data_IF_193812830861
#
_entry.id   IF_193812830861
#
_cell.length_a   1.000
_cell.length_b   1.000
_cell.length_c   1.000
_cell.angle_alpha   90.00
_cell.angle_beta   90.00
_cell.angle_gamma   90.00
#
_symmetry.space_group_name_H-M   'P 1'
#
loop_
_entity.id
_entity.type
_entity.pdbx_description
1 polymer ?
#
# COMPACT_ATOMS: atom_id res chain seq x y z
N UNK A 1 8.92 -8.86 14.26
CA UNK A 1 8.29 -7.94 15.22
C UNK A 1 7.21 -6.91 13.80
N UNK A 2 6.16 -7.25 13.25
CA UNK A 2 5.81 -6.42 12.58
C UNK A 2 5.27 -5.33 12.85
N UNK A 3 5.84 -3.97 12.66
CA UNK A 3 6.24 -2.91 13.19
C UNK A 3 5.10 -1.93 12.55
N UNK A 4 4.58 -1.77 11.64
CA UNK A 4 3.78 -1.60 10.97
C UNK A 4 2.25 -1.86 11.88
N UNK A 5 1.47 -2.92 11.95
CA UNK A 5 1.20 -3.48 12.51
C UNK A 5 0.52 -3.43 13.87
N UNK A 6 1.71 -3.20 14.82
CA UNK A 6 1.46 -3.13 16.11
C UNK A 6 0.97 -1.12 16.23
N UNK A 7 1.06 -0.76 15.38
CA UNK A 7 0.95 0.58 15.46
C UNK A 7 -0.41 0.99 15.15
N UNK A 8 -1.03 -0.19 14.46
CA UNK A 8 -2.61 0.14 13.89
C UNK A 8 -3.23 -0.23 15.06
N UNK A 9 -3.23 -0.71 15.72
CA UNK A 9 -3.64 -1.48 17.18
C UNK A 9 -3.33 -0.87 18.35
N UNK A 10 -2.45 0.05 18.44
CA UNK A 10 -1.69 0.09 20.26
C UNK A 10 -2.61 1.23 20.57
N UNK A 11 -3.70 1.36 20.31
CA UNK A 11 -4.91 2.29 21.06
C UNK A 11 -5.60 0.84 21.32
N UNK A 12 -5.87 -0.19 20.68
CA UNK A 12 -6.77 -0.85 21.91
C UNK A 12 -6.11 -1.81 23.17
N UNK A 13 -6.62 -1.36 24.37
CA UNK A 13 -6.31 -2.02 25.46
C UNK A 13 -7.04 -3.29 25.89
N UNK A 14 -8.16 -3.44 25.79
CA UNK A 14 -8.78 -5.15 25.83
C UNK A 14 -9.64 -5.30 24.82
N UNK A 15 -10.20 -6.47 24.73
CA UNK A 15 -11.15 -7.09 23.80
C UNK A 15 -11.64 -7.86 24.83
N UNK A 16 -13.00 -8.07 25.09
CA UNK A 16 -13.57 -8.73 26.21
C UNK A 16 -14.79 -9.65 25.82
N UNK A 17 -14.33 -10.65 25.91
CA UNK A 17 -15.82 -11.36 25.61
C UNK A 17 -16.90 -11.24 26.31
N UNK A 18 -18.07 -10.89 26.47
CA UNK A 18 -19.46 -10.57 27.02
C UNK A 18 -19.78 -11.75 26.94
N UNK A 19 -20.56 -12.30 25.70
CA UNK A 19 -20.99 -13.63 26.19
C UNK A 19 -20.29 -14.57 24.58
N UNK A 20 -21.23 -15.29 23.58
CA UNK A 20 -20.67 -15.99 22.52
C UNK A 20 -21.20 -15.11 21.50
N UNK A 21 -21.98 -13.94 21.53
CA UNK A 21 -21.97 -13.11 20.25
C UNK A 21 -21.96 -11.81 20.36
N UNK A 22 -21.48 -11.37 21.62
CA UNK A 22 -20.86 -10.31 21.95
C UNK A 22 -19.19 -9.95 22.26
N UNK A 23 -18.82 -9.04 21.61
CA UNK A 23 -16.93 -8.86 21.54
C UNK A 23 -17.11 -6.98 22.11
N UNK A 24 -16.48 -6.45 23.03
CA UNK A 24 -16.53 -5.42 23.66
C UNK A 24 -14.65 -5.12 23.03
N UNK A 25 -14.88 -3.84 22.53
CA UNK A 25 -13.42 -3.46 22.45
C UNK A 25 -12.92 -2.15 23.39
N UNK A 26 -12.37 -2.52 24.32
CA UNK A 26 -11.59 -1.09 24.76
C UNK A 26 -10.80 -0.23 24.51
N UNK A 27 -10.99 0.70 24.26
CA UNK A 27 -9.05 1.54 23.60
C UNK A 27 -9.28 2.55 24.61
N UNK A 28 -7.60 2.55 24.79
CA UNK A 28 -6.84 3.76 25.68
C UNK A 28 -6.95 4.99 25.35
N UNK A 29 -7.54 5.67 23.93
CA UNK A 29 -7.76 6.97 23.83
C UNK A 29 -8.74 6.80 22.52
N UNK A 30 -9.66 8.12 22.19
CA UNK A 30 -10.58 8.14 21.60
C UNK A 30 -9.74 8.09 19.71
N UNK A 31 -9.93 7.16 19.19
CA UNK A 31 -9.79 6.59 17.90
C UNK A 31 -10.97 6.52 16.59
N UNK A 32 -11.28 7.62 16.19
CA UNK A 32 -12.16 7.75 15.14
C UNK A 32 -12.43 6.83 14.07
N UNK A 33 -10.93 6.17 13.66
CA UNK A 33 -10.91 5.55 12.58
C UNK A 33 -10.38 3.80 13.09
N UNK A 34 -11.20 3.21 14.17
CA UNK A 34 -11.14 2.08 14.50
C UNK A 34 -12.16 1.32 14.00
N UNK A 35 -13.02 1.80 13.44
CA UNK A 35 -14.11 0.91 12.92
C UNK A 35 -13.48 0.53 10.96
N UNK A 36 -12.84 1.21 10.63
CA UNK A 36 -12.02 1.17 9.19
C UNK A 36 -10.92 0.18 9.54
N UNK A 37 -10.58 0.44 10.98
CA UNK A 37 -9.00 -0.36 10.57
C UNK A 37 -9.74 -1.95 11.14
N UNK A 38 -10.93 -2.03 11.77
CA UNK A 38 -11.37 -2.97 12.00
C UNK A 38 -12.23 -3.89 10.65
N UNK A 39 -11.83 -3.33 9.59
CA UNK A 39 -12.65 -4.13 7.90
C UNK A 39 -11.15 -4.05 7.81
N UNK A 40 -10.32 -4.18 7.68
CA UNK A 40 -8.88 -4.16 6.97
C UNK A 40 -8.46 -5.70 7.18
N UNK A 41 -7.46 -6.51 5.87
CA UNK A 41 -7.35 -7.74 5.67
C UNK A 41 -6.98 -8.48 6.89
N UNK A 42 -6.34 -7.52 7.31
CA UNK A 42 -5.23 -8.54 8.24
C UNK A 42 -5.94 -8.16 9.70
N UNK A 43 -6.93 -8.20 10.03
CA UNK A 43 -7.97 -8.50 11.53
C UNK A 43 -9.15 -9.50 10.82
N UNK A 44 -8.89 -10.42 9.89
CA UNK A 44 -10.02 -11.10 9.54
C UNK A 44 -10.17 -12.47 10.52
N UNK A 45 -11.24 -12.45 11.47
CA UNK A 45 -11.38 -13.69 12.09
C UNK A 45 -11.03 -15.47 11.47
N UNK A 46 -9.83 -15.63 12.75
CA UNK A 46 -9.30 -17.02 12.31
C UNK A 46 -9.40 -18.02 13.49
N UNK A 47 -9.92 -19.10 12.34
CA UNK A 47 -10.65 -20.01 13.76
C UNK A 47 -9.76 -20.58 14.73
N UNK A 48 -9.97 -20.44 15.86
CA UNK A 48 -9.24 -20.42 17.43
C UNK A 48 -8.61 -22.36 16.84
N UNK A 49 -9.56 -23.48 16.44
CA UNK A 49 -9.01 -24.65 16.46
C UNK A 49 -8.08 -24.91 15.56
N UNK A 50 -7.78 -24.02 14.18
CA UNK A 50 -7.10 -24.43 13.26
C UNK A 50 -5.33 -23.62 13.77
N UNK A 51 -5.99 -22.37 14.32
CA UNK A 51 -4.34 -21.51 15.04
C UNK A 51 -3.76 -22.36 16.24
N UNK A 52 -4.64 -22.90 16.60
CA UNK A 52 -3.97 -23.81 18.46
C UNK A 52 -3.91 -25.03 17.47
N UNK A 53 -4.10 -25.84 16.73
CA UNK A 53 -3.58 -26.88 16.17
C UNK A 53 -2.33 -26.67 15.30
N UNK A 54 -2.22 -25.88 14.48
CA UNK A 54 -0.88 -25.35 13.61
C UNK A 54 0.00 -24.41 13.78
N UNK A 55 -0.37 -23.51 15.10
CA UNK A 55 0.53 -22.65 15.18
C UNK A 55 0.94 -21.83 14.71
N UNK A 56 2.32 -21.20 14.65
CA UNK A 56 3.30 -20.67 13.30
C UNK A 56 2.84 -20.86 12.12
N UNK A 57 2.23 -22.09 12.07
CA UNK A 57 2.02 -22.79 10.52
C UNK A 57 0.72 -22.59 10.22
N UNK A 58 0.10 -21.54 11.05
CA UNK A 58 -1.41 -21.81 10.67
C UNK A 58 -1.81 -20.98 9.29
N UNK A 59 -0.89 -19.84 8.88
CA UNK A 59 -1.17 -19.50 7.68
C UNK A 59 -0.46 -20.43 6.23
N UNK A 60 -0.10 -21.98 6.77
CA UNK A 60 -0.10 -22.29 5.56
C UNK A 60 -1.24 -23.19 5.46
N UNK A 61 -2.46 -23.43 6.29
CA UNK A 61 -3.66 -23.62 6.33
C UNK A 61 -4.62 -22.72 6.94
N UNK A 62 -4.97 -21.88 5.77
CA UNK A 62 -6.20 -20.89 6.37
C UNK A 62 -7.12 -21.54 6.17
N UNK A 63 -7.82 -21.07 7.73
CA UNK A 63 -9.30 -21.80 7.82
C UNK A 63 -10.38 -20.41 8.55
N UNK A 64 -11.53 -20.25 7.57
CA UNK A 64 -12.18 -18.56 7.67
C UNK A 64 -13.32 -18.99 7.22
N UNK A 65 -14.02 -17.95 7.73
CA UNK A 65 -15.65 -18.32 7.11
C UNK A 65 -16.03 -17.32 5.89
N UNK A 66 -14.96 -17.34 5.17
CA UNK A 66 -15.36 -16.96 3.83
C UNK A 66 -15.63 -17.28 3.07
N UNK A 67 -15.95 -17.29 1.62
CA UNK A 67 -16.86 -17.50 0.61
C UNK A 67 -16.07 -18.48 -0.24
N UNK A 68 -14.45 -19.13 0.02
CA UNK A 68 -14.02 -20.15 -0.33
C UNK A 68 -13.15 -20.38 0.13
N UNK A 69 -13.40 -22.15 0.47
CA UNK A 69 -12.23 -22.32 1.14
C UNK A 69 -10.96 -23.47 0.45
N UNK A 70 -9.61 -23.10 1.51
CA UNK A 70 -8.55 -23.39 0.60
C UNK A 70 -8.49 -24.79 0.25
N UNK A 71 -7.89 -24.92 -0.76
CA UNK A 71 -8.07 -26.32 -0.85
C UNK A 71 -6.12 -27.11 -1.02
N UNK A 72 -5.15 -26.56 -2.06
CA UNK A 72 -4.05 -26.69 -1.96
C UNK A 72 -2.91 -25.14 -2.29
N UNK A 73 -2.19 -25.44 -2.33
CA UNK A 73 -1.04 -24.25 -2.29
C UNK A 73 0.42 -25.07 -2.84
N UNK A 74 0.70 -24.95 -4.45
CA UNK A 74 1.96 -25.27 -4.55
C UNK A 74 2.96 -24.62 -5.23
N UNK A 75 4.10 -24.21 -4.53
CA UNK A 75 4.75 -23.01 -4.50
C UNK A 75 5.41 -22.72 -5.52
N UNK A 76 5.07 -21.49 -6.30
CA UNK A 76 6.05 -21.10 -7.69
C UNK A 76 4.70 -21.59 -8.49
N UNK A 77 4.05 -22.12 -8.89
CA UNK A 77 2.61 -22.83 -9.32
C UNK A 77 1.40 -22.30 -9.43
N UNK A 78 0.52 -22.65 -7.95
CA UNK A 78 -0.91 -21.86 -7.78
C UNK A 78 -1.29 -22.26 -6.90
N UNK A 79 -2.11 -21.65 -6.41
CA UNK A 79 -2.98 -21.96 -5.34
C UNK A 79 -4.76 -22.28 -5.69
N UNK A 80 -5.07 -23.12 -5.15
CA UNK A 80 -6.45 -23.70 -5.35
C UNK A 80 -7.67 -23.74 -4.49
N UNK A 81 -8.59 -22.77 -4.44
CA UNK A 81 -9.65 -22.59 -3.43
C UNK A 81 -11.14 -22.90 -4.05
N UNK A 82 -11.68 -24.04 -3.35
CA UNK A 82 -13.10 -24.45 -3.70
C UNK A 82 -13.91 -23.55 -2.91
N UNK A 83 -15.49 -23.65 -3.73
CA UNK A 83 -16.72 -22.69 -3.23
C UNK A 83 -16.91 -23.17 -2.11
N UNK A 84 -17.23 -22.61 -0.67
CA UNK A 84 -17.97 -22.46 0.46
C UNK A 84 -19.24 -22.81 0.86
N UNK A 85 -20.17 -24.15 0.16
CA UNK A 85 -21.30 -24.42 0.09
C UNK A 85 -21.97 -23.79 1.35
N UNK A 86 -21.37 -23.96 2.42
CA UNK A 86 -21.81 -23.35 4.04
C UNK A 86 -21.74 -21.82 4.26
N UNK A 87 -21.30 -21.17 2.92
CA UNK A 87 -20.83 -19.68 3.60
C UNK A 87 -22.10 -19.10 3.89
N UNK A 88 -22.05 -18.29 4.74
CA UNK A 88 -23.31 -17.64 5.39
C UNK A 88 -23.82 -15.90 4.54
N UNK A 89 -23.49 -16.28 3.55
CA UNK A 89 -24.45 -15.01 2.76
C UNK A 89 -24.89 -16.27 1.61
N UNK A 90 -24.98 -15.80 -0.29
CA UNK A 90 -24.81 -16.32 -1.20
C UNK A 90 -23.85 -16.84 -1.40
N UNK A 91 -23.96 -18.12 -1.72
CA UNK A 91 -22.46 -19.32 -2.28
C UNK A 91 -21.98 -18.86 -3.55
N UNK A 92 -20.96 -18.54 -3.64
CA UNK A 92 -20.43 -18.08 -5.08
C UNK A 92 -21.17 -19.18 -5.58
N UNK A 93 -21.16 -18.22 -7.16
CA UNK A 93 -21.16 -18.77 -8.65
C UNK A 93 -20.22 -19.61 -8.96
N UNK A 94 -18.79 -19.55 -9.10
CA UNK A 94 -18.20 -20.36 -8.99
C UNK A 94 -17.60 -21.41 -8.35
N UNK A 95 -17.26 -23.09 -8.61
CA UNK A 95 -16.87 -23.78 -7.79
C UNK A 95 -15.48 -24.08 -7.29
N UNK A 96 -14.58 -23.60 -8.61
CA UNK A 96 -13.23 -23.70 -8.01
C UNK A 96 -12.86 -22.49 -8.84
N UNK A 97 -11.58 -21.73 -7.91
CA UNK A 97 -10.85 -20.67 -7.85
C UNK A 97 -9.32 -20.73 -8.03
N UNK A 98 -8.31 -20.61 -8.94
CA UNK A 98 -7.29 -21.01 -9.22
C UNK A 98 -6.33 -19.74 -9.43
N UNK A 99 -5.52 -19.08 -8.31
CA UNK A 99 -4.46 -18.15 -8.80
C UNK A 99 -3.38 -18.76 -9.55
N UNK A 100 -3.13 -18.74 -10.50
CA UNK A 100 -1.78 -19.28 -11.03
C UNK A 100 -0.58 -18.15 -10.95
N UNK A 101 0.50 -18.94 -10.90
CA UNK A 101 2.13 -17.85 -10.94
C UNK A 101 2.23 -18.08 -12.61
N UNK A 102 2.28 -16.65 -12.80
CA UNK A 102 2.97 -16.12 -14.34
C UNK A 102 3.49 -15.13 -14.02
N UNK A 103 5.41 -15.35 -13.64
CA UNK A 103 5.84 -14.05 -13.11
C UNK A 103 5.98 -13.10 -14.10
N UNK A 104 6.51 -13.66 -15.67
CA UNK A 104 6.26 -12.22 -16.78
C UNK A 104 5.06 -11.98 -17.53
N UNK A 105 4.73 -10.46 -17.32
CA UNK A 105 3.53 -9.45 -17.72
C UNK A 105 3.08 -10.25 -19.16
N UNK A 106 4.22 -10.11 -20.15
CA UNK A 106 3.54 -10.56 -21.76
C UNK A 106 2.77 -11.91 -22.14
N UNK A 107 3.57 -12.94 -20.93
CA UNK A 107 3.05 -14.16 -20.57
C UNK A 107 2.24 -14.35 -19.98
N UNK A 108 1.56 -13.37 -18.88
CA UNK A 108 0.18 -13.14 -18.36
C UNK A 108 -0.69 -13.12 -19.58
N UNK A 109 -0.37 -11.99 -20.14
CA UNK A 109 -1.56 -11.50 -21.53
C UNK A 109 -1.46 -12.50 -22.60
N UNK A 110 -0.51 -13.19 -22.70
CA UNK A 110 -0.47 -14.16 -24.41
C UNK A 110 -1.45 -15.70 -23.54
N UNK A 111 -1.82 -15.88 -22.06
CA UNK A 111 -2.50 -17.17 -21.25
C UNK A 111 -3.85 -16.88 -21.70
N UNK A 112 -4.22 -14.78 -21.15
CA UNK A 112 -5.52 -14.44 -21.04
C UNK A 112 -5.72 -14.75 -22.42
N UNK A 113 -5.12 -14.60 -23.22
CA UNK A 113 -5.59 -14.34 -25.01
C UNK A 113 -6.24 -15.86 -25.40
N UNK A 114 -5.39 -16.84 -25.07
CA UNK A 114 -5.84 -18.07 -25.68
C UNK A 114 -6.51 -18.91 -24.30
N UNK A 115 -7.25 -17.78 -23.30
CA UNK A 115 -8.30 -18.92 -22.25
C UNK A 115 -8.12 -19.19 -21.25
N UNK A 116 -6.29 -19.65 -20.82
CA UNK A 116 -5.68 -20.61 -20.28
C UNK A 116 -5.92 -19.76 -19.03
N UNK A 117 -6.34 -18.07 -18.46
CA UNK A 117 -6.75 -17.88 -17.67
C UNK A 117 -8.26 -16.72 -17.74
N UNK A 118 -8.78 -16.49 -16.98
CA UNK A 118 -9.95 -15.42 -17.02
C UNK A 118 -9.40 -14.34 -16.78
N UNK A 119 -8.74 -13.73 -16.19
CA UNK A 119 -8.01 -12.49 -15.48
C UNK A 119 -6.70 -12.97 -15.28
N UNK A 120 -5.77 -11.18 -15.29
CA UNK A 120 -4.75 -10.82 -14.94
C UNK A 120 -4.46 -9.92 -13.63
N UNK A 121 -3.29 -9.71 -13.34
CA UNK A 121 -2.97 -8.24 -12.58
C UNK A 121 -2.05 -8.14 -13.10
N UNK A 122 -1.55 -6.37 -12.80
CA UNK A 122 -0.76 -5.78 -13.41
C UNK A 122 -0.26 -6.50 -15.06
N UNK A 123 -1.35 -5.83 -16.20
CA UNK A 123 -0.74 -5.52 -17.69
C UNK A 123 0.59 -4.65 -17.55
N UNK A 124 1.37 -4.78 -18.93
CA UNK A 124 2.36 -4.08 -19.07
C UNK A 124 1.93 -2.79 -19.72
N UNK A 125 1.84 -1.71 -19.41
CA UNK A 125 1.67 -0.88 -19.96
C UNK A 125 1.44 -0.55 -21.68
N UNK A 126 2.61 -0.83 -22.05
CA UNK A 126 3.13 -0.90 -23.19
C UNK A 126 2.20 -1.84 -24.01
N UNK A 127 1.46 -2.78 -23.56
CA UNK A 127 0.21 -3.81 -24.13
C UNK A 127 -1.22 -3.26 -24.12
N UNK A 128 -1.57 -1.81 -23.40
CA UNK A 128 -2.64 -1.37 -23.46
C UNK A 128 -3.57 -1.22 -24.33
N UNK A 129 -2.91 -0.44 -26.08
CA UNK A 129 -3.25 -0.35 -26.53
C UNK A 129 -4.24 -2.16 -27.64
N UNK A 130 -3.48 -2.86 -27.36
CA UNK A 130 -3.40 -4.45 -27.37
C UNK A 130 -4.65 -5.17 -27.22
N UNK A 131 -4.72 -4.98 -25.60
CA UNK A 131 -5.55 -5.15 -25.12
C UNK A 131 -6.99 -4.44 -25.10
N UNK A 132 -6.84 -3.34 -25.23
CA UNK A 132 -8.58 -2.57 -25.41
C UNK A 132 -8.83 -2.90 -27.28
N UNK A 133 -7.59 -2.54 -28.17
CA UNK A 133 -7.71 -4.01 -29.23
C UNK A 133 -8.42 -5.26 -29.59
N UNK A 134 -8.63 -5.78 -28.46
CA UNK A 134 -9.05 -7.04 -28.74
C UNK A 134 -10.74 -7.26 -28.04
N UNK A 135 -11.52 -7.70 -28.71
CA UNK A 135 -13.02 -7.35 -28.55
C UNK A 135 -13.17 -8.75 -27.77
N UNK A 136 -12.49 -9.20 -27.24
CA UNK A 136 -13.01 -10.80 -25.93
C UNK A 136 -12.32 -9.82 -24.73
N UNK A 137 -11.44 -9.03 -24.86
CA UNK A 137 -11.00 -8.50 -23.49
C UNK A 137 -11.64 -7.46 -23.02
N UNK A 138 -11.30 -7.06 -21.81
CA UNK A 138 -11.89 -5.54 -20.77
C UNK A 138 -10.55 -5.20 -20.11
N UNK A 139 -10.07 -3.72 -20.50
CA UNK A 139 -9.08 -3.69 -19.66
C UNK A 139 -9.85 -2.85 -18.18
N UNK A 140 -9.67 -2.72 -17.45
CA UNK A 140 -10.29 -2.61 -16.06
C UNK A 140 -9.51 -1.58 -15.38
N UNK A 141 -10.24 -0.26 -15.13
CA UNK A 141 -9.14 0.76 -14.54
C UNK A 141 -9.46 1.04 -13.19
N UNK A 142 -9.33 1.51 -12.63
CA UNK A 142 -9.61 2.06 -11.00
C UNK A 142 -8.44 2.95 -10.68
N UNK A 143 -9.22 4.41 -9.84
CA UNK A 143 -8.23 4.95 -9.70
C UNK A 143 -7.31 4.73 -8.05
N UNK A 144 -5.87 4.26 -7.93
CA UNK A 144 -5.80 3.46 -6.87
C UNK A 144 -5.52 4.35 -5.57
N UNK A 145 -5.70 3.90 -4.69
CA UNK A 145 -5.65 3.75 -3.19
C UNK A 145 -3.87 4.15 -2.86
N UNK A 146 -2.96 4.40 -3.90
CA UNK A 146 -1.74 4.47 -3.55
C UNK A 146 -1.43 6.20 -4.01
N UNK A 147 0.33 6.59 -3.40
CA UNK A 147 1.12 7.95 -3.99
C UNK A 147 2.68 7.19 -4.17
N UNK A 148 3.13 7.78 -5.41
CA UNK A 148 4.47 7.45 -5.85
C UNK A 148 4.90 8.79 -5.12
N UNK A 149 6.34 8.46 -4.42
CA UNK A 149 7.35 9.78 -3.79
C UNK A 149 8.15 9.14 -4.05
N UNK A 150 9.33 9.72 -3.73
CA UNK A 150 10.90 9.89 -3.16
C UNK A 150 10.74 10.55 -1.76
N UNK A 151 11.05 9.43 -1.00
CA UNK A 151 11.38 10.14 0.27
C UNK A 151 12.99 10.43 0.95
N UNK A 152 13.00 11.99 1.08
CA UNK A 152 14.00 12.67 1.62
C UNK A 152 14.62 12.33 2.98
N UNK A 153 14.86 11.82 3.60
CA UNK A 153 15.63 11.50 5.10
C UNK A 153 16.28 13.15 5.28
N UNK A 154 15.35 13.95 6.34
CA UNK A 154 15.83 15.31 6.74
C UNK A 154 16.22 14.95 7.93
N UNK A 155 17.10 14.54 8.32
CA UNK A 155 17.87 14.12 9.50
C UNK A 155 17.57 14.82 10.62
N UNK A 156 15.86 14.80 10.95
CA UNK A 156 15.72 15.14 12.49
C UNK A 156 14.83 13.83 12.76
N UNK A 157 14.69 13.05 13.95
CA UNK A 157 14.30 12.04 14.06
C UNK A 157 13.80 12.03 15.63
N UNK A 158 13.15 11.32 16.35
CA UNK A 158 12.79 11.57 18.03
C UNK A 158 13.53 10.36 18.58
N UNK A 159 13.73 10.27 20.25
CA UNK A 159 13.42 9.02 20.82
C UNK A 159 12.02 9.11 21.55
N UNK A 160 11.45 8.20 21.06
CA UNK A 160 10.13 7.74 22.16
C UNK A 160 10.30 7.11 23.17
N UNK A 161 10.65 8.52 24.37
CA UNK A 161 11.32 7.74 25.55
C UNK A 161 10.21 7.24 26.03
N UNK A 162 8.54 7.05 25.76
CA UNK A 162 7.64 6.31 26.57
C UNK A 162 7.30 5.05 25.91
N UNK A 163 7.65 5.09 24.35
CA UNK A 163 7.39 3.75 23.53
C UNK A 163 5.77 4.22 22.88
N UNK A 164 5.13 5.19 22.94
CA UNK A 164 3.71 5.73 22.83
C UNK A 164 3.81 5.42 20.86
N UNK A 165 4.79 5.64 20.34
CA UNK A 165 5.12 6.23 18.77
C UNK A 165 5.15 7.55 18.72
N UNK A 166 4.49 8.36 19.14
CA UNK A 166 4.33 9.47 19.27
C UNK A 166 5.36 10.77 19.94
N UNK A 167 6.22 11.84 19.18
CA UNK A 167 6.82 12.66 19.98
C UNK A 167 6.37 13.51 20.72
N UNK A 168 7.26 13.49 22.01
CA UNK A 168 6.61 14.45 22.72
C UNK A 168 7.11 15.65 22.94
N UNK A 169 6.66 16.76 23.21
CA UNK A 169 6.47 18.16 22.77
C UNK A 169 8.19 18.66 23.80
N UNK A 170 8.35 17.93 24.62
CA UNK A 170 9.54 18.17 25.42
C UNK A 170 10.90 17.05 24.85
N UNK A 171 11.06 15.91 23.82
CA UNK A 171 11.28 15.30 23.24
C UNK A 171 12.62 16.10 22.26
N UNK A 172 14.10 15.83 22.68
CA UNK A 172 14.49 16.54 21.46
C UNK A 172 14.63 15.92 20.64
N UNK A 173 14.66 16.90 19.24
CA UNK A 173 14.98 16.06 17.86
C UNK A 173 16.74 15.74 17.99
N UNK A 174 16.37 13.92 17.80
CA UNK A 174 18.28 13.67 17.29
C UNK A 174 18.13 13.48 15.92
N UNK A 175 19.63 13.47 15.47
CA UNK A 175 19.98 13.26 13.90
C UNK A 175 19.77 11.81 13.75
N UNK A 176 18.80 11.29 12.67
CA UNK A 176 18.54 10.25 12.37
C UNK A 176 20.13 9.18 11.55
N UNK A 177 19.91 7.95 11.76
CA UNK A 177 21.24 7.09 11.00
C UNK A 177 21.26 7.61 9.55
N UNK A 178 22.13 7.37 8.72
CA UNK A 178 22.48 7.71 7.69
C UNK A 178 21.93 8.93 7.17
N UNK A 179 21.60 9.79 7.37
CA UNK A 179 21.01 10.96 7.24
C UNK A 179 22.13 11.86 6.02
N UNK A 180 22.00 12.44 4.83
CA UNK A 180 22.60 12.99 4.49
C UNK A 180 22.67 15.15 4.39
N UNK A 181 23.40 15.95 4.82
CA UNK A 181 23.11 16.83 5.53
C UNK A 181 22.61 17.54 4.71
N UNK A 182 22.95 18.16 3.22
CA UNK A 182 22.19 18.45 2.28
C UNK A 182 20.39 19.01 2.58
N UNK A 183 20.23 17.38 2.91
CA UNK A 183 18.44 17.41 2.58
C UNK A 183 18.02 17.53 4.55
N UNK A 184 19.06 17.87 4.80
CA UNK A 184 18.28 18.42 6.00
C UNK A 184 17.74 20.23 6.23
N UNK A 185 18.15 21.32 4.99
CA UNK A 185 18.15 22.40 4.71
C UNK A 185 16.47 22.29 3.68
N UNK A 186 16.09 23.10 4.09
CA UNK A 186 14.38 23.07 2.94
C UNK A 186 14.96 23.59 1.63
N UNK A 187 15.35 24.10 1.33
CA UNK A 187 16.13 25.40 0.20
C UNK A 187 16.45 24.08 -0.96
N UNK A 188 16.99 22.78 -0.04
CA UNK A 188 17.63 21.91 -0.82
C UNK A 188 16.45 21.15 -1.45
N UNK A 189 15.66 20.76 -0.64
CA UNK A 189 14.91 19.35 -1.03
C UNK A 189 13.53 20.42 -2.01
N UNK A 190 13.56 21.67 -1.92
CA UNK A 190 12.35 22.02 -2.78
C UNK A 190 13.10 22.04 -3.68
N UNK A 191 14.34 22.67 -4.13
CA UNK A 191 15.16 22.46 -5.40
C UNK A 191 14.85 21.43 -6.18
N UNK A 192 14.99 19.64 -5.29
CA UNK A 192 14.77 18.98 -5.90
C UNK A 192 13.65 18.81 -6.19
N UNK A 193 12.43 19.06 -5.62
CA UNK A 193 11.39 19.01 -6.27
C UNK A 193 10.56 19.55 -7.20
N UNK A 194 11.52 20.87 -7.63
CA UNK A 194 11.80 21.99 -8.59
C UNK A 194 12.27 21.28 -9.92
N UNK A 195 13.50 20.19 -9.58
CA UNK A 195 14.05 19.76 -10.73
C UNK A 195 13.52 17.96 -11.54
N UNK A 196 12.60 17.93 -10.99
CA UNK A 196 11.62 16.68 -11.26
C UNK A 196 10.57 16.63 -12.10
N UNK A 197 10.91 16.55 -13.26
CA UNK A 197 9.60 16.62 -14.34
C UNK A 197 8.68 15.62 -14.02
N UNK A 198 7.73 15.45 -13.29
CA UNK A 198 6.76 14.27 -12.47
C UNK A 198 5.59 14.07 -13.88
N UNK A 199 5.52 15.20 -14.76
CA UNK A 199 4.49 15.17 -15.89
C UNK A 199 5.27 14.00 -16.86
N UNK A 200 6.65 14.27 -17.16
CA UNK A 200 7.58 13.23 -18.13
C UNK A 200 7.28 11.89 -17.52
N UNK A 201 7.59 11.71 -16.29
CA UNK A 201 7.27 10.33 -15.24
C UNK A 201 6.05 10.19 -15.41
N UNK A 202 4.82 10.49 -15.06
CA UNK A 202 3.89 10.23 -15.58
C UNK A 202 3.16 9.58 -16.86
N UNK A 203 3.45 10.54 -17.83
CA UNK A 203 3.03 10.17 -19.37
C UNK A 203 4.07 9.26 -19.86
N UNK A 204 5.46 9.19 -19.20
CA UNK A 204 6.76 8.21 -20.31
C UNK A 204 7.00 7.00 -19.85
N UNK A 205 6.95 6.57 -18.63
CA UNK A 205 7.38 6.01 -17.26
C UNK A 205 5.22 4.89 -17.08
N UNK A 206 4.44 5.83 -16.60
CA UNK A 206 3.37 5.27 -16.36
C UNK A 206 2.27 5.45 -17.47
N UNK A 207 2.62 5.53 -18.72
CA UNK A 207 1.87 5.72 -20.04
C UNK A 207 0.26 6.38 -19.77
N UNK A 208 0.36 7.24 -18.86
CA UNK A 208 -1.04 8.06 -18.64
C UNK A 208 -1.72 7.53 -17.62
N UNK A 209 -1.17 6.18 -17.42
CA UNK A 209 -2.31 5.70 -16.30
C UNK A 209 -2.23 6.31 -14.56
N UNK A 210 -1.07 6.85 -14.80
CA UNK A 210 -1.08 7.75 -13.31
C UNK A 210 -1.21 9.57 -13.06
N UNK A 211 -1.71 9.77 -12.12
CA UNK A 211 -2.05 11.38 -12.09
C UNK A 211 -0.70 12.09 -11.18
N UNK A 212 -0.26 13.10 -11.84
CA UNK A 212 1.05 14.13 -10.72
C UNK A 212 -0.09 14.19 -9.87
N UNK A 213 0.41 13.84 -8.41
CA UNK A 213 0.76 14.14 -7.49
C UNK A 213 0.71 15.13 -6.56
N UNK A 214 0.22 16.20 -6.10
CA UNK A 214 0.24 17.64 -5.05
C UNK A 214 0.00 16.87 -3.74
N UNK A 215 -0.46 15.92 -3.11
CA UNK A 215 -0.90 16.01 -1.88
C UNK A 215 -0.33 14.34 -1.43
N UNK A 216 -0.28 14.00 -0.52
CA UNK A 216 0.31 12.55 0.42
C UNK A 216 -0.87 11.68 0.32
N UNK A 217 -2.01 11.68 -0.48
CA UNK A 217 -3.11 10.87 -0.08
C UNK A 217 -3.59 11.06 -2.22
N UNK A 218 -3.97 10.21 -2.72
CA UNK A 218 -4.96 10.24 -4.17
C UNK A 218 -6.20 11.34 -3.69
N UNK A 219 -6.59 12.18 -4.46
CA UNK A 219 -8.43 13.19 -4.46
C UNK A 219 -9.41 12.69 -4.29
N UNK A 220 -9.30 11.40 -4.10
CA UNK A 220 -11.10 11.27 -3.54
C UNK A 220 -11.02 10.17 -2.48
N UNK A 221 -9.57 10.23 -1.63
CA UNK A 221 -9.39 10.46 -0.25
C UNK A 221 -10.43 11.28 1.29
N UNK A 222 -10.69 11.33 1.60
CA UNK A 222 -11.82 11.88 2.80
C UNK A 222 -10.72 12.92 3.38
N UNK A 223 -10.21 14.08 3.14
CA UNK A 223 -8.63 14.90 3.71
C UNK A 223 -7.79 15.56 2.75
N UNK A 224 -8.08 15.09 1.16
CA UNK A 224 -7.44 15.47 0.43
C UNK A 224 -7.81 17.19 0.04
N UNK A 225 -7.06 18.04 -0.10
CA UNK A 225 -6.90 18.96 -0.22
C UNK A 225 -6.42 20.42 -1.26
N UNK A 226 -7.53 20.44 -2.20
CA UNK A 226 -7.23 21.15 -3.33
C UNK A 226 -7.08 22.61 -3.96
N UNK A 227 -6.45 23.13 -2.08
CA UNK A 227 -5.83 24.41 -2.36
C UNK A 227 -4.14 24.40 -2.35
N UNK A 228 -3.95 23.07 -2.32
CA UNK A 228 -2.16 23.00 -2.23
C UNK A 228 -1.75 22.93 -3.65
N UNK A 229 -0.93 23.66 -3.59
CA UNK A 229 -0.23 24.21 -5.15
C UNK A 229 1.08 23.12 -4.93
N UNK A 230 1.32 22.65 -6.40
CA UNK A 230 2.64 21.57 -6.48
C UNK A 230 3.57 22.38 -7.26
N UNK A 231 4.97 21.83 -6.47
CA UNK A 231 5.89 22.40 -7.04
C UNK A 231 6.06 22.21 -8.96
N UNK A 232 5.89 23.34 -9.64
CA UNK A 232 6.33 23.28 -10.78
C UNK A 232 7.23 22.61 -11.21
N UNK A 233 7.06 22.03 -12.17
CA UNK A 233 8.81 22.09 -13.05
C UNK A 233 9.84 22.71 -13.40
N UNK A 234 10.64 23.72 -12.75
CA UNK A 234 11.34 24.45 -12.87
C UNK A 234 13.06 24.66 -12.79
N UNK A 235 13.91 24.16 -13.18
CA UNK A 235 15.15 23.37 -13.27
C UNK A 235 16.25 24.80 -13.16
N UNK A 236 15.93 25.88 -13.23
CA UNK A 236 16.53 27.35 -13.09
C UNK A 236 16.17 27.59 -11.86
N UNK A 237 15.28 28.04 -11.15
CA UNK A 237 14.54 27.77 -9.81
C UNK A 237 15.25 26.74 -8.69
N UNK A 238 15.34 25.61 -9.61
CA UNK A 238 15.96 24.47 -8.93
C UNK A 238 17.67 24.84 -8.77
N UNK A 239 18.54 25.06 -9.36
CA UNK A 239 19.52 25.78 -9.78
C UNK A 239 19.81 27.30 -8.88
N UNK A 240 18.81 27.87 -8.55
CA UNK A 240 19.13 29.57 -7.53
C UNK A 240 19.06 28.92 -6.48
N UNK A 241 17.85 27.75 -5.83
CA UNK A 241 17.52 27.18 -4.21
C UNK A 241 18.81 26.97 -4.16
N UNK A 242 19.74 25.94 -4.84
CA UNK A 242 20.80 24.83 -4.30
C UNK A 242 22.05 25.90 -4.58
N UNK A 243 21.81 27.25 -4.69
CA UNK A 243 22.91 28.38 -5.08
C UNK A 243 22.64 29.32 -3.39
N UNK A 244 21.55 29.44 -3.72
CA UNK A 244 21.21 29.77 -1.76
C UNK A 244 21.15 28.89 -0.65
N UNK A 245 21.38 27.70 -0.80
CA UNK A 245 20.95 27.22 -0.02
C UNK A 245 22.76 26.29 0.23
N UNK A 246 23.58 27.10 -0.29
CA UNK A 246 25.55 27.16 -0.30
C UNK A 246 26.31 25.96 -0.92
N UNK A 247 25.21 25.52 -2.26
CA UNK A 247 25.57 24.62 -3.00
C UNK A 247 25.46 24.53 -4.07
N UNK A 248 26.23 25.71 -4.60
CA UNK A 248 26.34 26.10 -5.86
C UNK A 248 26.72 25.59 -7.04
N UNK A 249 27.60 24.43 -7.11
CA UNK A 249 28.10 23.55 -7.73
C UNK A 249 27.87 21.66 -7.42
N UNK A 250 25.87 21.97 -6.49
CA UNK A 250 25.48 20.97 -6.73
C UNK A 250 26.37 20.17 -5.49
N UNK A 251 26.04 18.89 -5.46
CA UNK A 251 26.46 17.66 -4.84
C UNK A 251 26.10 16.17 -4.97
N UNK A 252 26.81 15.23 -4.88
CA UNK A 252 26.44 14.16 -5.06
C UNK A 252 25.81 13.35 -3.85
N UNK A 253 25.02 12.18 -4.04
CA UNK A 253 24.12 11.40 -2.86
C UNK A 253 24.58 10.04 -3.15
#
# INVERSE_FOLDING_TARGET
EWVYWGYMFSDVDEMVKIDDYTVKLVLKTINASIMTSLAMFTVNVVSPTSAEKWGEDAFKHPVGTGPFKFVEWVKDDHIALEANDNYWRERPSLDRLIFKVIPDASARLMALEVGEVQGIEYPDPAHFDRIEANQDLKLLTEPGMNVGYMAMNTGYGYEDANGNGVRDSDEPWVKTPGYFEPLTKKEVRQAINHAIDKKSIADNIYMGTASVAKNGMPPFMLGYNDDVEDYAYDPEKAKRLLVEAGYPDGFEV
#
